data_IF_445505759545
#
_entry.id   IF_445505759545
#
_cell.length_a   1.000
_cell.length_b   1.000
_cell.length_c   1.000
_cell.angle_alpha   90.00
_cell.angle_beta   90.00
_cell.angle_gamma   90.00
#
_symmetry.space_group_name_H-M   'P 1'
#
loop_
_entity.id
_entity.type
_entity.pdbx_description
1 polymer ?
#
# COMPACT_ATOMS: atom_id res chain seq x y z
N UNK A 1 -5.45 46.52 40.56
CA UNK A 1 -6.11 45.70 39.31
C UNK A 1 -5.23 44.34 38.81
N UNK A 2 -5.94 43.22 39.83
CA UNK A 2 -5.41 41.62 39.52
C UNK A 2 -5.68 41.57 38.07
N UNK A 3 -4.84 41.12 37.45
CA UNK A 3 -5.56 40.65 36.17
C UNK A 3 -6.06 39.65 35.99
N UNK A 4 -7.22 39.64 35.18
CA UNK A 4 -8.03 38.36 35.16
C UNK A 4 -7.58 37.02 35.11
N UNK A 5 -6.99 37.08 34.24
CA UNK A 5 -6.33 35.66 34.06
C UNK A 5 -5.19 35.63 35.20
N UNK A 6 -4.83 36.12 36.36
CA UNK A 6 -4.86 35.87 37.91
C UNK A 6 -5.49 35.17 38.53
N UNK A 7 -6.63 35.80 38.77
CA UNK A 7 -8.20 35.29 38.98
C UNK A 7 -8.22 33.84 38.61
N UNK A 8 -8.43 33.68 37.29
CA UNK A 8 -9.06 32.74 36.59
C UNK A 8 -7.33 31.26 37.06
N UNK A 9 -6.25 31.84 36.86
CA UNK A 9 -5.64 30.65 37.58
C UNK A 9 -5.20 30.49 39.12
N UNK A 10 -5.76 31.24 39.56
CA UNK A 10 -5.85 31.37 41.03
C UNK A 10 -7.26 30.29 41.17
N UNK A 11 -8.16 30.07 40.67
CA UNK A 11 -9.53 29.18 40.58
C UNK A 11 -9.31 28.11 39.92
N UNK A 12 -8.79 27.58 38.70
CA UNK A 12 -7.96 26.36 38.36
C UNK A 12 -7.16 25.40 39.57
N UNK A 13 -6.13 26.57 40.72
CA UNK A 13 -5.29 26.05 41.32
C UNK A 13 -6.11 25.47 42.80
N UNK A 14 -7.53 25.90 43.29
CA UNK A 14 -8.35 25.28 44.23
C UNK A 14 -9.47 24.30 43.41
N UNK A 15 -8.98 23.81 42.32
CA UNK A 15 -10.02 22.38 41.61
C UNK A 15 -10.79 23.17 41.07
N UNK A 16 -11.58 24.86 40.82
CA UNK A 16 -12.65 25.45 40.37
C UNK A 16 -12.42 25.73 39.00
N UNK A 17 -12.52 24.79 37.79
CA UNK A 17 -11.92 25.23 36.99
C UNK A 17 -13.43 25.39 36.17
N UNK A 18 -13.99 25.23 36.39
CA UNK A 18 -15.58 26.21 35.52
C UNK A 18 -15.36 27.30 36.05
N UNK A 19 -15.40 27.33 37.33
CA UNK A 19 -15.37 29.13 37.20
C UNK A 19 -14.30 29.70 36.94
N UNK A 20 -13.07 29.31 36.84
CA UNK A 20 -11.73 29.50 35.92
C UNK A 20 -12.34 29.87 34.49
N UNK A 21 -12.94 29.05 33.87
CA UNK A 21 -13.57 28.99 32.33
C UNK A 21 -13.80 30.42 32.27
N UNK A 22 -14.90 30.49 33.38
CA UNK A 22 -15.63 31.83 33.33
C UNK A 22 -14.98 32.95 32.83
N UNK A 23 -13.97 32.70 34.05
CA UNK A 23 -13.13 34.62 34.17
C UNK A 23 -12.22 34.68 33.13
N UNK A 24 -12.04 33.22 32.46
CA UNK A 24 -11.04 33.59 31.57
C UNK A 24 -10.94 34.33 30.96
N UNK A 25 -10.45 35.70 30.33
CA UNK A 25 -10.41 36.22 29.10
C UNK A 25 -9.33 35.81 28.34
N UNK A 26 -8.18 35.39 28.48
CA UNK A 26 -7.26 34.81 27.30
C UNK A 26 -7.17 33.61 26.26
N UNK A 27 -7.67 33.59 25.19
CA UNK A 27 -7.77 32.58 24.51
C UNK A 27 -7.72 31.29 24.60
N UNK A 28 -6.18 31.71 24.41
CA UNK A 28 -5.12 29.72 24.70
C UNK A 28 -5.52 29.30 26.03
N UNK A 29 -5.45 30.04 26.83
CA UNK A 29 -5.75 29.71 28.32
C UNK A 29 -7.01 29.26 28.66
N UNK A 30 -8.18 29.86 28.41
CA UNK A 30 -9.66 29.55 28.01
C UNK A 30 -9.51 28.11 27.08
N UNK A 31 -8.77 28.13 25.80
CA UNK A 31 -8.84 26.91 25.23
C UNK A 31 -8.67 25.47 26.21
N UNK A 32 -7.19 25.63 26.87
CA UNK A 32 -6.97 24.65 27.91
C UNK A 32 -7.72 24.12 29.03
N UNK A 33 -8.37 24.94 29.46
CA UNK A 33 -9.62 24.67 30.41
C UNK A 33 -10.99 24.28 29.74
N UNK A 34 -11.06 24.81 28.25
CA UNK A 34 -11.74 24.08 27.67
C UNK A 34 -11.50 22.12 27.23
N UNK A 35 -10.61 22.68 26.98
CA UNK A 35 -10.58 20.94 27.11
C UNK A 35 -10.47 19.98 28.06
N UNK A 36 -9.94 20.77 29.09
CA UNK A 36 -9.83 19.71 30.53
C UNK A 36 -11.05 19.30 31.00
N UNK A 37 -11.62 20.73 30.88
CA UNK A 37 -13.57 20.37 31.70
C UNK A 37 -14.26 19.48 30.07
N UNK A 38 -13.65 19.05 29.24
CA UNK A 38 -14.39 18.27 28.25
C UNK A 38 -15.46 19.11 27.14
N UNK A 39 -15.26 20.40 27.34
CA UNK A 39 -16.26 21.39 27.08
C UNK A 39 -15.73 21.60 25.34
N UNK A 40 -16.39 20.55 24.46
CA UNK A 40 -16.27 20.37 23.19
C UNK A 40 -16.29 21.80 22.34
N UNK A 41 -17.17 21.92 22.66
CA UNK A 41 -17.93 23.43 21.96
C UNK A 41 -17.04 24.71 22.20
N UNK A 42 -17.12 25.20 23.27
CA UNK A 42 -16.37 26.18 23.72
C UNK A 42 -14.80 25.81 22.84
N UNK A 43 -14.42 24.74 23.14
CA UNK A 43 -12.85 24.46 22.43
C UNK A 43 -12.92 24.63 21.06
N UNK A 44 -14.01 24.14 20.47
CA UNK A 44 -14.22 24.16 18.64
C UNK A 44 -14.45 25.92 18.54
N UNK A 45 -14.99 26.61 19.38
CA UNK A 45 -15.41 28.22 18.75
C UNK A 45 -13.98 28.82 18.89
N UNK A 46 -12.85 28.73 19.98
CA UNK A 46 -12.05 28.70 19.80
C UNK A 46 -10.88 28.46 19.20
N UNK A 47 -10.59 27.40 18.30
CA UNK A 47 -9.89 26.61 17.69
C UNK A 47 -10.04 27.07 16.35
N UNK A 48 -11.27 27.44 16.01
CA UNK A 48 -12.07 27.92 14.15
C UNK A 48 -10.98 29.71 14.27
N UNK A 49 -11.53 30.26 15.47
CA UNK A 49 -10.70 31.66 15.72
C UNK A 49 -9.30 31.27 15.61
N UNK A 50 -8.44 30.76 16.25
CA UNK A 50 -6.75 30.26 16.40
C UNK A 50 -6.34 29.83 15.09
N UNK A 51 -7.18 29.12 14.07
CA UNK A 51 -6.75 28.32 13.11
C UNK A 51 -5.35 27.94 13.21
N UNK A 52 -5.14 27.13 14.62
CA UNK A 52 -3.83 26.59 14.45
C UNK A 52 -3.90 25.13 14.76
N UNK A 53 -3.29 24.15 13.82
CA UNK A 53 -3.36 22.99 13.65
C UNK A 53 -2.96 22.16 15.11
N UNK A 54 -2.08 22.69 15.89
CA UNK A 54 -1.79 22.29 17.15
C UNK A 54 -3.55 22.04 18.22
N UNK A 55 -3.58 23.00 18.36
CA UNK A 55 -5.09 23.23 18.56
C UNK A 55 -6.21 22.08 18.09
N UNK A 56 -6.94 22.53 16.86
CA UNK A 56 -7.50 21.26 16.00
C UNK A 56 -7.52 20.00 16.35
N UNK A 57 -5.72 19.20 16.56
CA UNK A 57 -5.01 18.06 16.94
C UNK A 57 -5.83 18.03 18.66
N UNK A 58 -5.69 18.61 19.80
CA UNK A 58 -5.71 18.55 20.71
C UNK A 58 -7.46 18.34 20.81
N UNK A 59 -7.74 19.26 20.49
CA UNK A 59 -9.48 19.09 20.47
C UNK A 59 -10.14 17.71 19.31
N UNK A 60 -9.44 17.23 18.38
CA UNK A 60 -9.40 16.08 18.02
C UNK A 60 -9.17 14.91 18.31
N UNK A 61 -8.12 14.84 19.35
CA UNK A 61 -8.35 13.42 20.27
C UNK A 61 -8.98 13.67 21.62
N UNK A 62 -10.10 14.91 22.10
CA UNK A 62 -10.91 14.89 23.07
C UNK A 62 -12.42 14.69 22.18
N UNK A 63 -12.33 15.20 21.32
CA UNK A 63 -13.43 14.36 20.16
C UNK A 63 -13.28 12.90 20.47
N UNK A 64 -12.45 12.54 19.76
CA UNK A 64 -12.12 10.72 19.58
C UNK A 64 -12.67 9.89 20.45
N UNK A 65 -11.66 10.66 21.71
CA UNK A 65 -11.96 9.85 23.32
C UNK A 65 -13.68 10.03 23.45
N UNK A 66 -14.43 11.29 23.41
CA UNK A 66 -15.49 11.12 23.86
C UNK A 66 -16.58 10.85 22.58
N UNK A 67 -16.12 9.76 21.74
CA UNK A 67 -17.04 9.21 21.23
C UNK A 67 -17.96 10.88 20.44
N UNK A 68 -17.32 11.69 20.19
CA UNK A 68 -18.03 12.48 18.89
C UNK A 68 -17.35 12.56 17.37
N UNK A 69 -17.61 11.31 16.78
CA UNK A 69 -16.54 11.48 15.77
C UNK A 69 -17.37 12.00 14.54
N UNK A 70 -18.27 13.07 14.31
CA UNK A 70 -18.11 13.68 13.51
C UNK A 70 -17.25 15.18 13.57
N UNK A 71 -17.30 15.59 15.21
CA UNK A 71 -16.13 16.48 15.18
C UNK A 71 -15.18 16.23 14.95
N UNK A 72 -14.97 15.05 15.64
CA UNK A 72 -13.38 14.31 15.27
C UNK A 72 -12.90 14.71 13.82
N UNK A 73 -13.58 14.07 13.45
CA UNK A 73 -13.42 14.10 11.37
C UNK A 73 -13.39 15.67 10.62
N UNK A 74 -13.99 16.72 11.29
CA UNK A 74 -13.72 18.08 11.36
C UNK A 74 -12.34 18.76 11.72
N UNK A 75 -12.10 18.08 12.86
CA UNK A 75 -11.04 18.34 13.58
C UNK A 75 -9.40 18.03 12.86
N UNK A 76 -9.31 16.69 12.54
CA UNK A 76 -8.49 16.19 11.99
C UNK A 76 -8.51 16.85 10.37
N UNK A 77 -9.58 16.82 9.91
CA UNK A 77 -9.52 17.76 8.29
C UNK A 77 -8.64 19.60 8.35
N UNK A 78 -8.80 20.12 10.13
CA UNK A 78 -8.40 21.20 9.63
C UNK A 78 -7.08 20.54 10.65
N UNK A 79 -6.62 19.89 11.20
CA UNK A 79 -5.34 19.57 11.31
C UNK A 79 -4.15 19.11 10.50
N UNK A 80 -4.89 18.82 9.23
CA UNK A 80 -4.76 18.05 8.04
C UNK A 80 -3.82 16.45 8.56
N UNK A 81 -4.05 16.36 9.50
CA UNK A 81 -3.96 14.65 10.07
C UNK A 81 -4.67 13.99 9.03
N UNK A 82 -3.95 13.41 7.80
CA UNK A 82 -4.47 12.55 6.51
C UNK A 82 -4.51 11.15 7.10
N UNK A 83 -3.50 11.04 8.59
CA UNK A 83 -3.33 9.45 8.62
C UNK A 83 -4.43 9.23 9.87
N UNK A 84 -4.90 10.38 10.63
CA UNK A 84 -5.92 10.29 11.24
C UNK A 84 -7.11 9.80 11.00
N UNK A 85 -7.68 10.69 9.88
CA UNK A 85 -8.56 10.83 8.76
C UNK A 85 -8.80 9.71 8.18
N UNK A 86 -7.13 8.60 7.81
CA UNK A 86 -7.32 7.51 7.25
C UNK A 86 -7.94 6.02 8.19
N UNK A 87 -7.82 6.41 9.47
CA UNK A 87 -7.84 5.78 10.25
C UNK A 87 -9.00 5.68 10.44
N UNK A 88 -9.93 6.73 10.67
CA UNK A 88 -11.37 7.05 11.34
C UNK A 88 -11.97 6.46 9.97
N UNK A 89 -11.64 6.78 8.69
CA UNK A 89 -12.73 6.31 7.57
C UNK A 89 -12.23 4.61 7.58
N UNK A 90 -11.18 4.25 7.45
CA UNK A 90 -10.91 2.52 7.40
C UNK A 90 -12.21 2.04 8.58
N UNK A 91 -11.97 2.91 9.45
CA UNK A 91 -12.39 1.78 11.06
C UNK A 91 -14.09 1.77 10.53
N UNK A 92 -14.58 2.79 10.02
CA UNK A 92 -16.01 3.07 10.05
C UNK A 92 -16.58 2.45 8.48
N UNK A 93 -15.80 2.11 7.79
CA UNK A 93 -16.01 1.37 6.58
C UNK A 93 -16.75 2.62 5.23
N UNK A 94 -15.95 3.78 5.57
CA UNK A 94 -17.11 4.88 4.45
C UNK A 94 -15.78 5.25 3.55
N UNK A 95 -16.40 4.66 2.77
CA UNK A 95 -15.63 4.60 1.70
C UNK A 95 -15.88 5.64 -0.10
N UNK A 96 -16.84 6.51 0.59
CA UNK A 96 -16.63 7.78 0.22
C UNK A 96 -15.76 8.79 0.63
N UNK A 97 -15.41 8.96 1.87
CA UNK A 97 -14.89 9.64 2.89
C UNK A 97 -12.87 9.27 2.63
N UNK A 98 -12.94 7.67 2.44
CA UNK A 98 -11.64 7.26 1.52
C UNK A 98 -11.71 7.95 0.43
N UNK A 99 -12.40 8.13 -0.82
CA UNK A 99 -12.00 8.65 -1.90
C UNK A 99 -11.91 9.86 -1.98
N UNK A 100 -12.85 10.64 -0.74
CA UNK A 100 -12.28 11.80 -0.57
C UNK A 100 -11.05 12.48 -0.37
N UNK A 101 -10.59 11.53 0.86
CA UNK A 101 -9.16 11.31 1.60
C UNK A 101 -7.87 10.84 0.19
N UNK A 102 -8.24 10.32 -0.71
CA UNK A 102 -7.48 10.01 -1.31
C UNK A 102 -7.12 11.09 -2.45
N UNK A 103 -8.05 12.19 -2.88
CA UNK A 103 -7.76 13.00 -3.61
C UNK A 103 -7.09 14.15 -3.06
N UNK A 104 -7.29 14.40 -1.73
CA UNK A 104 -6.85 15.28 -0.63
C UNK A 104 -5.54 15.24 -0.31
N UNK A 105 -5.30 13.77 -0.47
CA UNK A 105 -3.67 13.56 0.25
C UNK A 105 -2.50 13.28 -0.82
N UNK A 106 -3.06 13.38 -2.23
CA UNK A 106 -2.43 13.89 -3.45
C UNK A 106 -2.08 14.75 -3.61
N UNK A 107 -3.03 15.57 -3.25
CA UNK A 107 -2.96 17.62 -3.27
C UNK A 107 -1.92 17.93 -2.82
N UNK A 108 -1.90 17.10 -1.14
CA UNK A 108 -0.80 17.37 -0.18
C UNK A 108 0.48 16.19 -0.66
N UNK A 109 0.62 16.01 -1.59
CA UNK A 109 1.82 15.33 -1.90
C UNK A 109 2.03 13.92 -0.80
N UNK A 110 0.78 13.54 -0.25
CA UNK A 110 1.24 12.12 0.51
C UNK A 110 0.88 11.15 0.11
N UNK A 111 1.78 10.61 -1.43
CA UNK A 111 1.29 9.50 -1.89
C UNK A 111 1.31 8.29 -1.34
N UNK A 112 1.71 7.81 -0.60
CA UNK A 112 1.36 6.99 0.69
C UNK A 112 0.13 6.49 1.07
N UNK A 113 -0.44 7.88 1.92
CA UNK A 113 -1.96 7.54 1.97
C UNK A 113 -2.90 7.75 0.89
N UNK A 114 -2.27 8.41 0.18
CA UNK A 114 -3.32 8.78 -1.16
C UNK A 114 -3.13 6.73 -1.85
N UNK A 115 -2.38 6.56 -1.81
CA UNK A 115 -2.00 4.86 -2.35
C UNK A 115 -2.89 3.76 -1.61
N UNK A 116 -3.09 3.98 -0.09
CA UNK A 116 -3.19 3.50 0.42
C UNK A 116 -4.80 3.67 0.31
N UNK A 117 -5.38 4.66 0.55
CA UNK A 117 -6.85 4.78 0.30
C UNK A 117 -7.66 4.32 -1.05
N UNK A 118 -6.82 4.22 -2.28
CA UNK A 118 -7.32 3.97 -3.71
C UNK A 118 -7.10 2.29 -3.72
N UNK A 119 -5.59 1.76 -2.71
CA UNK A 119 -5.63 0.33 -2.71
C UNK A 119 -6.78 -0.23 -2.10
N UNK A 120 -7.12 -0.04 -0.78
CA UNK A 120 -8.57 -0.16 -0.13
C UNK A 120 -9.93 -0.03 -0.83
N UNK A 121 -10.06 1.19 -1.65
CA UNK A 121 -10.96 1.29 -2.43
C UNK A 121 -11.38 0.38 -3.71
N UNK A 122 -9.93 -0.87 -4.33
CA UNK A 122 -9.76 -1.68 -4.77
C UNK A 122 -9.36 -0.98 -6.30
N UNK A 123 -8.57 0.62 -6.26
CA UNK A 123 -8.91 0.96 -7.78
C UNK A 123 -7.34 1.02 -8.10
N UNK A 124 -6.51 -0.17 -8.14
CA UNK A 124 -5.36 -0.87 -8.70
C UNK A 124 -5.28 0.07 -10.14
N UNK A 125 -5.78 0.50 -10.43
CA UNK A 125 -5.43 1.44 -11.60
C UNK A 125 -4.86 3.14 -11.19
N UNK A 126 -5.50 3.41 -10.72
CA UNK A 126 -4.76 4.78 -10.06
C UNK A 126 -3.99 4.47 -9.19
N UNK A 127 -3.69 3.76 -8.46
CA UNK A 127 -2.80 2.88 -7.76
C UNK A 127 -1.60 2.75 -8.56
N UNK A 128 -1.35 2.11 -9.38
CA UNK A 128 -0.89 2.31 -10.55
C UNK A 128 -0.04 3.14 -10.96
N UNK A 129 -0.60 4.17 -11.75
CA UNK A 129 -0.63 5.16 -12.05
C UNK A 129 0.40 6.26 -10.94
N UNK A 130 -0.32 6.17 -9.37
CA UNK A 130 0.48 7.31 -9.02
C UNK A 130 1.74 6.48 -8.58
N UNK A 131 2.14 5.12 -9.02
CA UNK A 131 3.49 4.97 -9.02
C UNK A 131 4.04 5.22 -9.68
N UNK A 132 4.00 5.12 -10.89
CA UNK A 132 4.30 5.87 -12.08
C UNK A 132 4.84 7.17 -11.85
N UNK A 133 3.60 8.09 -11.72
CA UNK A 133 3.57 9.63 -11.85
C UNK A 133 4.87 10.02 -10.06
N UNK A 134 5.08 9.25 -9.73
CA UNK A 134 5.92 9.42 -8.43
C UNK A 134 7.04 8.68 -8.99
N UNK A 135 7.60 8.55 -9.82
CA UNK A 135 9.27 7.52 -10.40
C UNK A 135 9.49 6.32 -9.92
N UNK A 136 8.44 5.41 -9.45
CA UNK A 136 8.51 4.38 -8.67
C UNK A 136 8.04 2.78 -9.92
N UNK A 137 8.33 3.01 -11.06
CA UNK A 137 8.05 2.23 -11.93
C UNK A 137 8.48 0.86 -12.24
N UNK A 138 9.25 0.37 -11.17
CA UNK A 138 9.99 -1.15 -10.55
C UNK A 138 8.79 -1.75 -9.63
N UNK A 139 7.97 -0.90 -8.92
CA UNK A 139 7.05 -1.21 -7.91
C UNK A 139 5.40 -1.46 -8.62
N UNK A 140 5.54 -0.11 -9.61
CA UNK A 140 4.14 -0.54 -10.15
C UNK A 140 4.11 -1.37 -11.19
N UNK A 141 5.23 -1.67 -11.76
CA UNK A 141 5.28 -3.08 -12.63
C UNK A 141 5.03 -4.44 -11.88
N UNK A 142 6.00 -4.81 -10.40
CA UNK A 142 5.25 -5.81 -9.64
C UNK A 142 3.78 -5.52 -9.19
N UNK A 143 3.26 -4.22 -8.95
CA UNK A 143 1.61 -4.03 -8.44
C UNK A 143 0.75 -4.26 -9.66
N UNK A 144 1.01 -4.22 -10.95
CA UNK A 144 0.33 -5.25 -12.30
C UNK A 144 0.54 -6.10 -12.49
N UNK A 145 1.64 -6.60 -12.65
CA UNK A 145 1.56 -8.61 -12.03
C UNK A 145 0.51 -8.86 -11.56
N UNK A 146 1.00 -8.12 -10.17
CA UNK A 146 -0.16 -9.01 -8.89
C UNK A 146 -1.65 -8.42 -9.10
N UNK A 147 -1.91 -7.58 -9.64
CA UNK A 147 -3.65 -7.09 -8.98
C UNK A 147 -3.40 -6.78 -10.87
N UNK A 148 -3.40 -6.63 -11.99
CA UNK A 148 -3.50 -5.90 -13.36
C UNK A 148 -2.70 -6.20 -14.09
N UNK A 149 -2.65 -7.87 -14.27
CA UNK A 149 -1.42 -8.64 -15.34
C UNK A 149 -1.69 -7.83 -17.14
N UNK A 150 -2.90 -7.10 -16.93
CA UNK A 150 -2.94 -6.45 -18.69
C UNK A 150 -2.53 -5.34 -18.53
N UNK A 151 -2.10 -5.15 -17.28
CA UNK A 151 -0.95 -3.83 -17.78
C UNK A 151 0.15 -3.35 -17.49
N UNK A 152 0.64 -5.20 -17.42
CA UNK A 152 2.64 -5.41 -17.02
C UNK A 152 3.50 -4.55 -18.58
N UNK A 153 3.10 -5.18 -19.59
CA UNK A 153 3.65 -4.97 -20.73
C UNK A 153 3.71 -3.67 -20.89
N UNK A 154 2.56 -2.88 -20.80
CA UNK A 154 2.83 -1.25 -21.19
C UNK A 154 3.63 -0.89 -19.87
N UNK A 155 3.60 -1.02 -18.54
CA UNK A 155 4.93 -0.85 -17.53
C UNK A 155 5.98 -1.14 -17.56
N UNK A 156 6.31 -1.94 -18.12
CA UNK A 156 7.91 -2.73 -18.50
C UNK A 156 8.31 -1.96 -19.22
N UNK A 157 7.40 -1.84 -20.30
CA UNK A 157 7.86 -0.64 -21.47
C UNK A 157 8.26 0.62 -21.25
N UNK A 158 7.26 1.31 -19.97
CA UNK A 158 7.81 2.42 -19.22
C UNK A 158 9.14 2.21 -18.60
N UNK A 159 9.55 0.92 -18.17
CA UNK A 159 10.96 0.89 -17.21
C UNK A 159 12.08 0.64 -17.67
N UNK A 160 11.79 0.01 -19.17
CA UNK A 160 12.92 -0.07 -19.65
C UNK A 160 13.30 0.68 -20.37
N UNK A 161 12.31 1.80 -20.53
CA UNK A 161 13.09 3.01 -21.64
C UNK A 161 13.44 4.34 -20.44
N UNK A 162 13.15 3.92 -18.90
CA UNK A 162 13.76 4.52 -17.91
C UNK A 162 15.14 3.91 -17.52
N UNK A 163 14.99 2.29 -17.68
CA UNK A 163 16.21 2.13 -17.47
C UNK A 163 17.57 2.20 -18.51
N UNK A 164 16.87 2.37 -19.51
CA UNK A 164 17.88 2.48 -21.01
C UNK A 164 18.99 3.47 -20.72
N UNK A 165 18.70 4.54 -20.13
CA UNK A 165 19.26 5.91 -19.45
C UNK A 165 20.29 5.92 -18.81
N UNK A 166 20.08 4.48 -18.20
CA UNK A 166 21.45 4.37 -16.76
C UNK A 166 22.37 3.29 -17.10
N UNK A 167 21.57 2.03 -17.66
CA UNK A 167 22.18 0.54 -18.17
C UNK A 167 21.24 0.14 -18.80
N UNK A 168 21.56 0.21 -20.05
CA UNK A 168 21.04 -0.98 -21.36
C UNK A 168 20.76 -2.29 -21.20
N UNK A 169 22.16 -2.77 -20.77
CA UNK A 169 21.96 -4.20 -20.63
C UNK A 169 21.11 -4.61 -19.70
N UNK A 170 20.73 -3.80 -18.41
CA UNK A 170 19.93 -4.19 -17.40
C UNK A 170 18.31 -3.52 -18.16
N UNK A 171 18.16 -2.86 -19.07
CA UNK A 171 16.82 -2.55 -19.45
C UNK A 171 16.80 -3.81 -20.78
N UNK A 172 16.94 -4.41 -21.32
CA UNK A 172 17.16 -5.62 -22.18
C UNK A 172 17.18 -6.92 -21.41
N UNK A 173 17.40 -6.91 -20.12
CA UNK A 173 16.96 -7.97 -19.10
C UNK A 173 15.68 -8.20 -18.95
N UNK A 174 14.86 -7.06 -18.68
CA UNK A 174 13.26 -7.37 -18.30
C UNK A 174 12.64 -7.99 -19.26
N UNK A 175 12.29 -9.00 -19.30
CA UNK A 175 11.12 -9.75 -19.99
C UNK A 175 9.75 -9.09 -19.76
N UNK A 176 8.96 -8.91 -21.38
CA UNK A 176 7.42 -8.80 -21.18
C UNK A 176 6.78 -10.20 -21.81
N UNK A 177 6.28 -10.35 -20.86
CA UNK A 177 5.39 -11.55 -20.70
C UNK A 177 4.02 -11.21 -22.40
N UNK A 178 4.09 -10.68 -23.23
CA UNK A 178 3.71 -10.72 -24.36
C UNK A 178 5.09 -11.41 -25.40
N UNK A 179 6.19 -10.70 -25.40
CA UNK A 179 7.45 -10.91 -26.34
C UNK A 179 7.90 -12.56 -26.00
N UNK A 180 7.71 -13.24 -24.40
CA UNK A 180 8.12 -13.82 -24.17
C UNK A 180 7.34 -14.94 -23.19
N UNK A 181 6.01 -15.43 -23.59
CA UNK A 181 4.83 -15.77 -22.57
C UNK A 181 5.31 -17.21 -21.63
N UNK A 182 6.66 -18.11 -22.67
CA UNK A 182 6.93 -19.15 -21.98
C UNK A 182 7.67 -18.75 -20.64
N UNK A 183 8.44 -17.93 -20.23
CA UNK A 183 8.79 -17.06 -19.38
C UNK A 183 7.80 -16.69 -17.91
N UNK A 184 6.75 -16.77 -17.81
CA UNK A 184 5.67 -16.44 -17.19
C UNK A 184 4.28 -17.45 -16.97
N UNK A 185 4.51 -18.17 -16.19
CA UNK A 185 3.89 -19.32 -16.06
C UNK A 185 2.35 -18.54 -15.25
N UNK A 186 1.50 -19.47 -15.73
CA UNK A 186 -0.05 -19.05 -15.17
C UNK A 186 -0.26 -17.62 -16.16
N UNK A 187 0.47 -17.32 -16.83
CA UNK A 187 -0.17 -15.83 -17.51
C UNK A 187 -1.69 -16.29 -17.28
N UNK A 188 -2.06 -16.78 -18.62
CA UNK A 188 -3.44 -17.24 -19.34
C UNK A 188 -4.57 -16.91 -17.91
N UNK A 189 -4.24 -17.81 -16.69
CA UNK A 189 -4.90 -17.92 -15.83
C UNK A 189 -5.18 -16.06 -15.14
N UNK A 190 -3.73 -16.07 -14.89
CA UNK A 190 -3.82 -14.26 -14.30
C UNK A 190 -4.74 -13.28 -15.18
N UNK A 191 -4.49 -13.70 -16.40
CA UNK A 191 -5.80 -12.49 -17.04
C UNK A 191 -7.11 -12.70 -16.90
N UNK A 192 -7.50 -14.38 -16.74
CA UNK A 192 -8.96 -14.94 -16.76
C UNK A 192 -9.49 -14.58 -15.53
N UNK A 193 -8.39 -14.59 -14.23
CA UNK A 193 -8.72 -14.27 -12.50
C UNK A 193 -8.87 -12.59 -12.61
N UNK A 194 -7.96 -11.87 -13.17
CA UNK A 194 -8.23 -10.48 -13.39
C UNK A 194 -9.76 -10.00 -13.97
N UNK A 195 -9.98 -10.27 -15.00
CA UNK A 195 -11.61 -10.35 -15.60
C UNK A 195 -12.42 -10.75 -14.56
N UNK A 196 -12.13 -11.53 -13.87
CA UNK A 196 -13.53 -12.27 -12.93
C UNK A 196 -13.34 -10.90 -11.66
N UNK A 197 -12.43 -10.86 -11.07
CA UNK A 197 -12.54 -9.96 -10.51
C UNK A 197 -12.40 -8.86 -10.60
N UNK A 198 -12.54 -8.50 -11.67
CA UNK A 198 -13.08 -6.58 -11.89
C UNK A 198 -14.12 -6.34 -11.87
N UNK A 199 -15.22 -7.83 -12.34
CA UNK A 199 -16.52 -7.59 -11.68
C UNK A 199 -17.24 -7.21 -9.72
N UNK A 200 -15.90 -8.28 -9.39
CA UNK A 200 -15.82 -7.46 -7.77
C UNK A 200 -15.27 -6.42 -7.26
N UNK A 201 -14.53 -5.33 -8.38
CA UNK A 201 -14.32 -4.22 -7.43
C UNK A 201 -15.02 -3.06 -7.70
N UNK A 202 -15.02 -2.11 -6.36
CA UNK A 202 -15.72 -1.23 -6.57
C UNK A 202 -17.21 -1.68 -5.55
N UNK A 203 -17.06 -2.81 -5.67
CA UNK A 203 -18.30 -3.09 -4.60
C UNK A 203 -18.07 -3.52 -3.38
N UNK A 204 -18.74 -2.70 -2.66
CA UNK A 204 -18.60 -2.46 -0.44
C UNK A 204 -19.38 -3.49 -0.26
N UNK A 205 -19.35 -4.19 0.30
CA UNK A 205 -20.41 -5.46 1.00
C UNK A 205 -20.82 -4.32 2.42
N UNK A 206 -21.34 -4.36 2.48
CA UNK A 206 -21.56 -3.91 4.26
C UNK A 206 -20.98 -4.81 5.69
N UNK A 207 -20.78 -4.26 5.99
CA UNK A 207 -19.80 -4.40 7.10
C UNK A 207 -21.20 -5.70 8.14
N UNK A 208 -22.23 -5.77 8.10
CA UNK A 208 -23.18 -6.48 8.64
C UNK A 208 -22.84 -8.13 8.29
N UNK A 209 -22.52 -8.03 6.64
CA UNK A 209 -22.28 -9.44 5.73
C UNK A 209 -21.01 -9.60 6.32
N UNK A 210 -20.16 -9.61 6.99
CA UNK A 210 -18.66 -10.17 7.37
C UNK A 210 -18.79 -11.20 7.52
N UNK A 211 -19.56 -11.78 8.10
CA UNK A 211 -20.02 -12.90 8.94
C UNK A 211 -19.89 -14.12 7.59
N UNK A 212 -20.28 -13.61 6.32
CA UNK A 212 -20.61 -14.46 4.93
C UNK A 212 -18.65 -14.36 4.40
N UNK A 213 -18.11 -13.39 5.29
CA UNK A 213 -16.45 -13.78 4.47
C UNK A 213 -15.40 -14.03 5.64
N UNK A 214 -15.86 -14.47 6.69
CA UNK A 214 -14.88 -14.76 7.70
C UNK A 214 -13.91 -15.55 7.74
N UNK A 215 -15.00 -16.88 7.05
CA UNK A 215 -13.87 -17.88 7.00
C UNK A 215 -13.41 -18.16 5.72
N UNK A 216 -13.32 -17.10 4.42
CA UNK A 216 -12.94 -17.22 3.52
C UNK A 216 -11.13 -17.72 3.23
N UNK A 217 -11.22 -18.66 3.17
CA UNK A 217 -9.55 -18.72 2.77
C UNK A 217 -8.40 -18.19 2.32
N UNK A 218 -7.63 -17.76 2.55
CA UNK A 218 -6.64 -16.63 2.33
C UNK A 218 -5.70 -17.53 1.01
N UNK A 219 -6.51 -18.30 -0.25
CA UNK A 219 -6.12 -18.41 -1.39
C UNK A 219 -5.25 -17.95 -2.07
N UNK A 220 -4.55 -18.18 -3.27
CA UNK A 220 -3.92 -17.65 -4.02
C UNK A 220 -4.77 -17.85 -5.37
N UNK A 221 -5.57 -16.58 -5.43
CA UNK A 221 -6.50 -16.65 -6.87
C UNK A 221 -6.31 -17.49 -7.77
N UNK A 222 -4.82 -17.59 -8.23
CA UNK A 222 -4.78 -18.53 -9.96
C UNK A 222 -4.65 -19.64 -9.39
N UNK A 223 -4.19 -20.43 -8.07
CA UNK A 223 -3.75 -21.06 -7.81
C UNK A 223 -5.49 -21.82 -7.42
N UNK A 224 -6.04 -21.37 -6.80
CA UNK A 224 -8.09 -21.82 -6.48
C UNK A 224 -8.33 -21.60 -8.36
N UNK A 225 -8.24 -20.51 -9.62
CA UNK A 225 -8.91 -20.93 -10.83
C UNK A 225 -7.98 -21.97 -11.04
N UNK A 226 -6.50 -22.90 -11.00
CA UNK A 226 -6.22 -23.29 -11.65
C UNK A 226 -6.70 -24.65 -11.01
N UNK A 227 -6.89 -25.06 -9.90
CA UNK A 227 -7.79 -26.49 -9.31
C UNK A 227 -9.14 -26.28 -9.93
N UNK A 228 -9.79 -25.45 -10.10
CA UNK A 228 -10.99 -25.07 -10.56
C UNK A 228 -11.39 -26.00 -12.04
N UNK A 229 -10.24 -24.99 -12.61
CA UNK A 229 -10.46 -25.73 -14.11
C UNK A 229 -9.86 -27.08 -14.40
N UNK A 230 -8.79 -27.40 -13.43
CA UNK A 230 -8.55 -29.21 -13.73
C UNK A 230 -9.95 -30.13 -13.00
N UNK A 231 -10.50 -29.14 -11.95
CA UNK A 231 -11.90 -30.44 -12.03
C UNK A 231 -13.26 -30.09 -13.15
N UNK A 232 -13.18 -29.75 -13.96
CA UNK A 232 -13.66 -29.47 -15.71
C UNK A 232 -12.76 -30.84 -16.51
N UNK A 233 -13.38 -31.99 -16.37
CA UNK A 233 -13.04 -33.45 -17.44
C UNK A 233 -13.08 -32.79 -18.57
N UNK A 234 -12.00 -32.84 -19.21
CA UNK A 234 -11.91 -32.54 -20.62
C UNK A 234 -13.15 -33.44 -21.49
N UNK A 235 -14.32 -32.59 -21.80
CA UNK A 235 -15.13 -33.39 -22.82
C UNK A 235 -14.10 -34.04 -24.15
N UNK A 236 -13.87 -35.12 -23.88
CA UNK A 236 -13.40 -36.05 -24.91
C UNK A 236 -14.29 -35.86 -26.48
N UNK A 237 -13.66 -35.12 -27.45
CA UNK A 237 -13.94 -35.41 -28.39
C UNK A 237 -12.90 -35.67 -29.48
N UNK A 238 -13.29 -36.76 -30.06
CA UNK A 238 -12.94 -37.07 -31.06
C UNK A 238 -11.53 -37.09 -32.15
N UNK A 239 -11.04 -38.24 -32.18
CA UNK A 239 -10.38 -38.34 -33.00
C UNK A 239 -10.94 -38.10 -34.38
N UNK A 240 -9.72 -37.81 -35.42
CA UNK A 240 -9.62 -37.18 -36.99
C UNK A 240 -8.41 -37.53 -37.12
N UNK A 241 -8.25 -38.98 -37.81
CA UNK A 241 -7.32 -39.58 -38.25
C UNK A 241 -7.18 -38.48 -39.78
N UNK A 242 -5.63 -37.62 -39.26
CA UNK A 242 -5.73 -37.39 -40.70
C UNK A 242 -4.71 -38.09 -41.49
N UNK A 243 -5.26 -39.05 -42.44
CA UNK A 243 -3.75 -40.02 -43.21
C UNK A 243 -2.66 -38.95 -43.83
N UNK A 244 -1.50 -38.97 -43.13
CA UNK A 244 -0.62 -38.85 -43.97
C UNK A 244 -0.06 -39.46 -44.92
N UNK A 245 -0.41 -38.82 -46.69
CA UNK A 245 -0.09 -39.16 -47.91
C UNK A 245 1.66 -39.55 -48.00
N UNK A 246 2.58 -40.49 -48.08
CA UNK A 246 3.72 -41.04 -48.32
C UNK A 246 3.71 -40.52 -49.66
N UNK A 247 4.69 -39.86 -50.09
CA UNK A 247 5.46 -40.18 -51.12
C UNK A 247 7.17 -40.20 -50.78
N UNK A 248 7.41 -41.21 -51.29
CA UNK A 248 8.88 -41.35 -51.14
C UNK A 248 9.72 -40.84 -52.38
N UNK A 249 11.15 -40.70 -52.19
CA UNK A 249 12.28 -41.19 -51.21
C UNK A 249 13.77 -40.53 -52.21
N UNK A 250 14.36 -40.41 -51.11
CA UNK A 250 15.86 -41.27 -51.92
C UNK A 250 16.85 -41.38 -50.92
N UNK A 251 17.58 -42.83 -50.64
CA UNK A 251 18.59 -42.83 -49.87
C UNK A 251 19.67 -42.46 -50.62
N UNK A 252 21.05 -41.99 -50.36
CA UNK A 252 22.26 -42.33 -50.97
C UNK A 252 23.12 -42.51 -49.58
N UNK A 253 23.96 -43.50 -49.70
CA UNK A 253 25.05 -43.48 -48.02
C UNK A 253 26.21 -42.36 -47.97
N UNK A 254 26.61 -43.25 -46.81
CA UNK A 254 27.83 -42.69 -46.74
C UNK A 254 28.71 -43.52 -47.27
N UNK A 255 30.21 -43.10 -47.23
CA UNK A 255 31.45 -43.09 -46.00
C UNK A 255 32.45 -42.02 -46.19
N UNK A 256 32.88 -41.97 -44.98
CA UNK A 256 34.33 -41.70 -44.84
C UNK A 256 34.74 -40.86 -43.48
N UNK A 257 35.72 -41.93 -42.26
CA UNK A 257 36.16 -41.56 -41.38
C UNK A 257 37.47 -40.52 -41.58
N UNK A 258 37.61 -39.60 -40.91
CA UNK A 258 38.87 -39.25 -40.74
C UNK A 258 39.04 -38.48 -39.06
N UNK A 259 39.91 -39.18 -38.36
CA UNK A 259 40.31 -38.74 -36.83
C UNK A 259 41.01 -37.39 -37.11
N UNK A 260 40.30 -36.48 -35.78
CA UNK A 260 41.95 -35.51 -35.19
C UNK A 260 41.01 -34.80 -33.87
N UNK A 261 41.82 -35.42 -32.99
CA UNK A 261 42.11 -35.54 -31.23
C UNK A 261 42.82 -33.85 -31.34
N UNK A 262 42.10 -33.31 -30.30
CA UNK A 262 42.97 -32.78 -28.98
C UNK A 262 41.73 -32.17 -28.08
N UNK A 263 41.52 -32.78 -26.63
CA UNK A 263 42.51 -32.72 -25.74
C UNK A 263 41.84 -31.57 -24.70
N UNK A 264 40.57 -31.12 -24.11
CA UNK A 264 40.52 -31.17 -22.04
C UNK A 264 40.20 -29.51 -22.35
N UNK A 265 39.59 -29.82 -20.75
CA UNK A 265 39.55 -30.53 -19.76
C UNK A 265 37.66 -30.14 -19.24
N UNK A 266 36.79 -30.98 -18.36
CA UNK A 266 35.89 -30.33 -17.25
C UNK A 266 36.93 -30.58 -16.38
N UNK A 267 36.20 -29.79 -15.11
CA UNK A 267 36.53 -29.53 -14.14
C UNK A 267 35.23 -28.81 -13.63
N UNK A 268 34.35 -30.05 -12.86
CA UNK A 268 33.70 -30.05 -12.01
C UNK A 268 33.90 -30.15 -10.50
N UNK A 269 33.88 -29.16 -9.48
CA UNK A 269 33.65 -29.15 -7.91
C UNK A 269 32.56 -28.59 -7.64
N UNK A 270 31.86 -29.20 -6.78
CA UNK A 270 30.47 -29.08 -5.73
C UNK A 270 30.52 -28.16 -5.03
N UNK A 271 29.64 -27.15 -4.21
CA UNK A 271 28.95 -26.77 -2.94
C UNK A 271 30.14 -26.80 -1.89
N UNK A 272 30.63 -25.76 -1.04
CA UNK A 272 29.70 -25.86 0.64
C UNK A 272 29.39 -24.68 1.07
N UNK A 273 28.71 -24.34 1.78
CA UNK A 273 27.79 -23.25 2.42
C UNK A 273 28.47 -22.71 3.65
N UNK A 274 27.61 -21.17 3.99
CA UNK A 274 28.35 -20.69 5.11
C UNK A 274 28.69 -19.24 4.87
N UNK A 275 28.51 -18.10 5.06
CA UNK A 275 29.11 -16.88 5.77
C UNK A 275 27.67 -16.20 5.87
N UNK A 276 27.57 -15.58 6.85
CA UNK A 276 26.49 -14.59 7.68
C UNK A 276 27.54 -13.35 7.76
N UNK A 277 27.02 -12.08 7.47
CA UNK A 277 26.93 -10.89 8.27
C UNK A 277 28.14 -9.83 7.29
N UNK A 278 27.24 -8.82 7.02
CA UNK A 278 27.42 -7.42 6.47
C UNK A 278 26.51 -6.07 6.58
N UNK A 279 26.72 -5.49 7.90
CA UNK A 279 25.64 -4.86 7.96
C UNK A 279 25.86 -3.41 7.11
N UNK A 280 24.56 -2.45 7.33
CA UNK A 280 24.76 -1.28 7.11
C UNK A 280 25.56 -0.85 7.92
N UNK A 281 26.25 0.58 7.08
CA UNK A 281 27.19 1.96 7.76
C UNK A 281 26.12 3.28 7.29
N UNK A 282 25.31 3.66 7.98
CA UNK A 282 24.75 5.32 7.52
C UNK A 282 25.75 5.70 8.81
N UNK A 283 26.28 6.87 7.95
CA UNK A 283 26.84 7.70 8.88
C UNK A 283 26.04 8.99 9.01
N UNK A 284 25.30 9.03 10.40
CA UNK A 284 24.54 10.24 10.44
C UNK A 284 25.22 11.06 12.18
N UNK A 285 25.38 12.08 12.26
CA UNK A 285 25.98 12.62 13.21
C UNK A 285 25.15 13.39 14.08
N UNK A 286 24.60 13.22 15.13
CA UNK A 286 24.13 14.26 16.08
C UNK A 286 23.72 13.65 17.38
N UNK A 287 23.83 14.06 18.52
CA UNK A 287 23.65 14.12 19.84
C UNK A 287 23.28 13.37 20.53
N UNK A 288 23.56 12.26 21.51
CA UNK A 288 22.54 11.61 22.89
C UNK A 288 22.74 11.98 23.95
N UNK A 289 21.79 12.60 24.08
CA UNK A 289 21.43 13.05 25.79
C UNK A 289 21.03 11.85 26.73
N UNK A 290 22.12 12.03 28.25
CA UNK A 290 22.31 11.25 28.81
C UNK A 290 20.60 11.00 29.59
N UNK A 291 20.33 9.56 29.63
CA UNK A 291 19.34 9.24 30.81
C UNK A 291 19.24 8.39 31.36
N UNK A 292 19.41 8.41 32.98
CA UNK A 292 19.95 7.61 34.09
C UNK A 292 18.43 7.50 34.77
N UNK A 293 18.99 6.06 34.43
CA UNK A 293 17.44 4.93 35.20
C UNK A 293 18.18 4.76 37.00
N UNK A 294 17.50 5.26 37.68
CA UNK A 294 17.26 4.64 38.83
C UNK A 294 16.38 3.67 39.37
N UNK A 295 16.86 2.71 40.08
CA UNK A 295 16.36 1.46 40.85
C UNK A 295 15.94 1.85 42.31
N UNK A 296 14.04 1.08 42.26
CA UNK A 296 13.77 1.83 43.66
C UNK A 296 13.92 0.52 44.21
N UNK A 297 14.50 1.06 45.77
CA UNK A 297 14.42 -0.14 46.99
C UNK A 297 13.09 0.90 47.72
#
# INVERSE_FOLDING_TARGET
MILPTSVAHFLESRGMIEEALEVATDPDYRFELAIQLGKLDIAKEIAVVAQSESKWKQLGDLAMSSGRLETAEECLKHANDLSGLLLLYSSLGDAEGITELASFAKEHGKNNVAFLCMFLLGKVDECIQLLVDSNRVPEAAFMARSYLPSKVSEIVAIWKKDLNKVNQKAAEALADPEEYPNLFEHWQIAHAVEARVAEERGVYPPAADYGNFADRPATNLVEAFSNMRMDEEPLENGDMEHEVVEQNGDEVQEPGEDDIQQEGQEEAVVVDADSTDGAVLVNGNEADEEWVLTPRH
#
